data_IF_371959012315
#
_entry.id   IF_371959012315
#
_cell.length_a   1.000
_cell.length_b   1.000
_cell.length_c   1.000
_cell.angle_alpha   90.00
_cell.angle_beta   90.00
_cell.angle_gamma   90.00
#
_symmetry.space_group_name_H-M   'P 1'
#
loop_
_entity.id
_entity.type
_entity.pdbx_description
1 polymer ?
#
# COMPACT_ATOMS: atom_id res chain seq x y z
N UNK A 1 -2.94 9.11 -17.42
CA UNK A 1 -4.21 8.23 -17.12
C UNK A 1 -4.08 7.64 -15.87
N UNK A 2 -4.37 7.55 -15.08
CA UNK A 2 -4.43 6.31 -14.04
C UNK A 2 -4.19 4.85 -14.07
N UNK A 3 -2.74 4.29 -13.53
CA UNK A 3 -3.41 2.69 -13.73
C UNK A 3 -3.89 2.20 -12.62
N UNK A 4 -4.86 1.42 -12.00
CA UNK A 4 -5.03 0.74 -11.14
C UNK A 4 -4.89 -0.46 -10.78
N UNK A 5 -4.43 -0.97 -9.55
CA UNK A 5 -4.36 -2.20 -9.46
C UNK A 5 -5.53 -2.74 -8.07
N UNK A 6 -5.62 -4.01 -8.39
CA UNK A 6 -6.87 -4.54 -7.74
C UNK A 6 -6.02 -5.05 -6.15
N UNK A 7 -6.42 -4.64 -5.02
CA UNK A 7 -6.06 -5.24 -3.73
C UNK A 7 -6.73 -6.57 -3.39
N UNK A 8 -5.83 -7.57 -3.93
CA UNK A 8 -6.58 -8.94 -3.64
C UNK A 8 -6.62 -9.38 -2.01
N UNK A 9 -6.10 -8.57 -0.83
CA UNK A 9 -6.16 -8.74 0.19
C UNK A 9 -7.45 -8.41 0.62
N UNK A 10 -8.26 -7.56 -0.26
CA UNK A 10 -9.82 -7.20 0.37
C UNK A 10 -10.51 -6.94 -1.22
N UNK A 11 -10.43 -7.05 -2.12
CA UNK A 11 -11.18 -6.99 -3.42
C UNK A 11 -11.39 -8.94 -3.67
N UNK A 12 -12.49 -9.53 -4.29
CA UNK A 12 -12.39 -10.63 -4.74
C UNK A 12 -12.45 -11.79 -3.59
N UNK A 13 -12.61 -11.57 -2.60
CA UNK A 13 -12.61 -12.18 -1.40
C UNK A 13 -13.51 -13.12 -1.45
N UNK A 14 -14.60 -13.37 -2.09
CA UNK A 14 -15.80 -14.38 -2.23
C UNK A 14 -14.94 -16.03 -2.75
N UNK A 15 -13.52 -16.04 -3.11
CA UNK A 15 -12.92 -16.98 -3.74
C UNK A 15 -11.70 -17.15 -2.58
N UNK A 16 -10.63 -18.07 -3.19
CA UNK A 16 -9.44 -18.56 -2.38
C UNK A 16 -8.72 -17.67 -3.23
N UNK A 17 -7.40 -17.30 -2.66
CA UNK A 17 -6.63 -16.11 -2.72
C UNK A 17 -5.26 -16.00 -4.36
N UNK A 18 -5.53 -17.60 -4.67
CA UNK A 18 -4.74 -17.71 -5.82
C UNK A 18 -5.77 -17.50 -7.17
N UNK A 19 -7.09 -17.99 -6.83
CA UNK A 19 -7.99 -17.60 -8.04
C UNK A 19 -8.17 -16.44 -8.69
N UNK A 20 -7.86 -15.34 -7.09
CA UNK A 20 -8.29 -13.74 -7.38
C UNK A 20 -7.22 -13.12 -8.55
N UNK A 21 -6.40 -13.71 -8.87
CA UNK A 21 -5.39 -13.38 -10.14
C UNK A 21 -6.02 -13.36 -11.41
N UNK A 22 -6.78 -14.56 -11.55
CA UNK A 22 -7.50 -14.14 -12.80
C UNK A 22 -8.93 -13.41 -12.87
N UNK A 23 -9.59 -13.46 -11.49
CA UNK A 23 -10.78 -13.16 -11.52
C UNK A 23 -10.23 -11.23 -11.49
N UNK A 24 -9.36 -10.89 -11.11
CA UNK A 24 -8.93 -9.49 -11.49
C UNK A 24 -8.39 -9.29 -12.75
N UNK A 25 -7.56 -9.94 -13.78
CA UNK A 25 -7.40 -9.96 -15.39
C UNK A 25 -9.28 -10.34 -15.84
N UNK A 26 -9.69 -11.05 -15.57
CA UNK A 26 -10.87 -11.09 -16.29
C UNK A 26 -11.93 -9.92 -15.86
N UNK A 27 -11.75 -9.09 -14.97
CA UNK A 27 -12.50 -7.88 -14.84
C UNK A 27 -11.83 -6.48 -15.39
N UNK A 28 -11.14 -6.96 -16.04
CA UNK A 28 -9.75 -6.15 -16.76
C UNK A 28 -8.92 -4.82 -16.22
N UNK A 29 -8.38 -5.67 -14.54
CA UNK A 29 -6.82 -5.29 -14.29
C UNK A 29 -5.76 -5.98 -14.51
N UNK A 30 -4.83 -4.34 -15.04
CA UNK A 30 -3.34 -5.55 -15.28
C UNK A 30 -2.26 -5.33 -14.30
N UNK A 31 -3.02 -4.59 -12.73
CA UNK A 31 -2.05 -4.39 -11.56
C UNK A 31 -2.71 -5.52 -10.58
N UNK A 32 -1.61 -5.84 -9.87
CA UNK A 32 -2.34 -6.11 -8.37
C UNK A 32 -1.47 -6.02 -7.31
N UNK A 33 -2.04 -5.98 -6.00
CA UNK A 33 -1.20 -5.57 -4.97
C UNK A 33 -2.23 -6.69 -3.97
N UNK A 34 -1.28 -6.91 -2.70
CA UNK A 34 -1.56 -7.05 -1.86
C UNK A 34 -1.03 -7.41 -0.49
N UNK A 35 -1.58 -7.48 0.51
CA UNK A 35 -1.09 -7.50 1.95
C UNK A 35 0.47 -8.07 2.51
N UNK A 36 0.11 -9.50 2.46
CA UNK A 36 0.91 -10.37 2.62
C UNK A 36 0.76 -11.60 2.14
N UNK A 37 1.71 -11.91 1.25
CA UNK A 37 2.03 -12.71 0.47
C UNK A 37 2.60 -14.51 0.92
N UNK A 38 2.97 -14.85 1.93
CA UNK A 38 3.77 -15.54 2.91
C UNK A 38 3.09 -16.89 3.16
N UNK A 39 2.31 -17.17 2.88
CA UNK A 39 1.31 -18.30 3.10
C UNK A 39 1.69 -18.92 2.20
N UNK A 40 2.00 -18.97 1.18
CA UNK A 40 1.83 -19.25 -0.03
C UNK A 40 3.72 -19.14 -1.13
N UNK A 41 4.11 -20.06 -1.72
CA UNK A 41 5.24 -20.26 -2.08
C UNK A 41 5.31 -19.08 -2.94
N UNK A 42 6.36 -18.54 -2.94
CA UNK A 42 6.49 -17.69 -4.35
C UNK A 42 6.36 -17.72 -5.77
N UNK A 43 6.76 -19.21 -6.08
CA UNK A 43 6.34 -19.58 -7.50
C UNK A 43 5.05 -19.67 -7.99
N UNK A 44 4.42 -20.12 -7.04
CA UNK A 44 2.75 -20.40 -7.12
C UNK A 44 2.13 -18.87 -7.35
N UNK A 45 2.44 -18.09 -6.69
CA UNK A 45 2.22 -16.32 -7.26
C UNK A 45 2.27 -15.84 -8.30
N UNK A 46 3.84 -16.34 -8.62
CA UNK A 46 4.46 -15.74 -10.03
C UNK A 46 4.00 -16.35 -10.88
N UNK A 47 3.50 -17.74 -11.08
CA UNK A 47 2.64 -18.39 -12.05
C UNK A 47 1.58 -17.98 -12.12
N UNK A 48 0.45 -17.69 -10.93
CA UNK A 48 -0.59 -17.02 -11.52
C UNK A 48 -0.79 -15.08 -12.26
N UNK A 49 0.50 -13.92 -11.49
CA UNK A 49 0.93 -13.13 -11.98
C UNK A 49 1.12 -13.61 -13.69
N UNK A 50 2.05 -14.42 -13.98
CA UNK A 50 2.33 -14.89 -15.49
C UNK A 50 0.83 -15.15 -16.35
N UNK A 51 0.16 -16.40 -15.91
CA UNK A 51 -0.87 -16.93 -16.32
C UNK A 51 -1.45 -16.09 -17.00
N UNK A 52 -1.84 -14.70 -15.90
CA UNK A 52 -2.85 -13.66 -15.77
C UNK A 52 -2.59 -12.23 -16.85
N UNK A 53 -1.27 -12.52 -17.04
CA UNK A 53 -0.60 -11.24 -17.69
C UNK A 53 -0.73 -9.76 -16.31
N UNK A 54 -0.27 -10.31 -15.01
CA UNK A 54 -0.92 -8.89 -14.01
C UNK A 54 1.02 -8.70 -13.61
N UNK A 55 0.96 -7.39 -13.44
CA UNK A 55 1.84 -6.93 -12.29
C UNK A 55 2.06 -6.91 -11.21
N UNK A 56 2.48 -7.22 -10.50
CA UNK A 56 2.70 -7.30 -9.17
C UNK A 56 3.33 -6.14 -8.48
N UNK A 57 2.43 -5.08 -8.11
CA UNK A 57 2.44 -3.47 -8.28
C UNK A 57 3.32 -3.68 -6.71
N UNK A 58 2.92 -3.86 -5.53
CA UNK A 58 2.94 -3.86 -4.32
C UNK A 58 2.68 -4.81 -3.52
N UNK A 59 3.49 -5.47 -2.25
CA UNK A 59 3.09 -5.95 -1.28
C UNK A 59 4.14 -5.60 -0.20
N UNK A 60 3.25 -5.86 1.02
CA UNK A 60 4.09 -5.85 2.69
C UNK A 60 5.10 -6.41 3.20
N UNK A 61 5.95 -5.99 3.86
CA UNK A 61 7.07 -6.33 4.77
C UNK A 61 6.32 -7.17 6.04
N UNK A 62 6.57 -8.60 6.51
CA UNK A 62 5.88 -9.79 7.17
C UNK A 62 5.53 -8.35 8.63
N UNK A 63 4.20 -8.34 9.30
CA UNK A 63 3.25 -7.58 9.91
C UNK A 63 3.85 -7.91 10.86
N UNK A 64 4.26 -8.95 11.97
CA UNK A 64 4.65 -9.89 13.25
C UNK A 64 3.48 -10.87 12.97
N UNK A 65 2.80 -11.03 13.95
CA UNK A 65 1.40 -12.06 14.36
C UNK A 65 0.35 -11.31 14.11
N UNK A 66 0.12 -10.97 13.30
CA UNK A 66 -1.16 -10.46 12.55
C UNK A 66 -2.84 -10.91 13.25
N UNK A 67 -3.02 -12.08 13.67
CA UNK A 67 -3.51 -12.65 13.91
C UNK A 67 -3.89 -12.12 15.74
N UNK A 68 -2.41 -12.07 15.94
CA UNK A 68 -2.72 -11.49 17.55
C UNK A 68 -2.55 -9.50 17.55
N UNK A 69 -3.00 -9.37 16.52
CA UNK A 69 -3.35 -7.82 16.39
C UNK A 69 -1.96 -7.16 16.51
N UNK A 70 -0.84 -7.68 15.85
CA UNK A 70 0.05 -6.74 15.28
C UNK A 70 -0.04 -6.25 14.30
N UNK A 71 0.42 -5.16 13.71
CA UNK A 71 0.48 -4.47 12.47
C UNK A 71 1.49 -3.60 12.28
N UNK A 72 3.06 -4.38 12.13
CA UNK A 72 4.00 -3.89 11.55
C UNK A 72 5.02 -4.29 13.16
N UNK A 73 6.02 -4.10 12.55
CA UNK A 73 7.28 -5.06 13.51
C UNK A 73 8.55 -3.50 13.52
N UNK A 74 7.99 -2.67 12.83
CA UNK A 74 9.21 -1.92 12.30
C UNK A 74 9.58 -0.87 13.25
N UNK A 75 8.42 -0.58 14.50
CA UNK A 75 8.63 0.96 15.47
C UNK A 75 9.10 -0.15 17.13
N UNK A 76 9.05 -1.51 16.70
CA UNK A 76 9.33 -2.19 17.86
C UNK A 76 10.68 -1.98 18.75
N UNK A 77 11.01 -1.77 19.35
CA UNK A 77 12.80 -1.84 20.18
C UNK A 77 12.64 -3.82 20.90
N UNK A 78 13.52 -4.09 20.27
CA UNK A 78 13.99 -5.33 20.84
C UNK A 78 13.58 -6.27 19.76
N UNK A 79 12.67 -5.72 18.53
CA UNK A 79 12.57 -6.83 17.44
C UNK A 79 13.43 -6.42 16.39
N UNK A 80 14.15 -6.02 16.44
CA UNK A 80 15.08 -5.38 14.93
C UNK A 80 15.55 -7.00 14.08
N UNK A 81 16.07 -7.94 14.96
CA UNK A 81 16.29 -8.88 14.04
C UNK A 81 15.19 -9.60 13.49
N UNK A 82 14.34 -9.81 13.64
CA UNK A 82 13.11 -10.47 13.50
C UNK A 82 12.62 -9.04 11.98
N UNK A 83 12.35 -8.24 12.64
CA UNK A 83 12.37 -6.75 11.39
C UNK A 83 13.11 -7.39 10.05
N UNK A 84 14.94 -7.35 10.49
CA UNK A 84 15.77 -7.98 9.51
C UNK A 84 15.27 -9.22 8.62
N UNK A 85 15.37 -9.81 9.45
CA UNK A 85 14.53 -12.04 9.10
C UNK A 85 13.47 -11.10 7.71
N UNK A 86 12.72 -10.53 8.20
CA UNK A 86 11.46 -10.00 7.39
C UNK A 86 11.87 -9.27 6.24
N UNK A 87 12.72 -8.29 5.76
CA UNK A 87 12.85 -7.74 5.38
C UNK A 87 14.11 -8.91 3.86
N UNK A 88 14.68 -9.37 4.46
CA UNK A 88 15.61 -11.04 3.79
C UNK A 88 14.31 -11.60 3.13
N UNK A 89 13.70 -12.16 3.74
CA UNK A 89 12.34 -12.69 3.02
C UNK A 89 11.62 -12.00 1.98
N UNK A 90 10.83 -10.58 2.38
CA UNK A 90 10.47 -9.84 1.30
C UNK A 90 11.37 -9.62 0.41
N UNK A 91 12.60 -9.45 0.59
CA UNK A 91 13.66 -9.39 -1.05
C UNK A 91 13.52 -10.26 -1.32
N UNK A 92 13.38 -11.83 -1.29
CA UNK A 92 13.51 -13.12 -1.86
C UNK A 92 12.32 -13.22 -2.61
N UNK A 93 11.03 -12.90 -2.15
CA UNK A 93 9.33 -13.07 -2.49
C UNK A 93 9.81 -12.10 -3.79
N UNK A 94 10.10 -10.48 -3.63
CA UNK A 94 10.58 -9.41 -4.52
C UNK A 94 10.71 -9.85 -5.64
N UNK A 95 11.83 -10.32 -5.93
CA UNK A 95 13.01 -10.77 -6.95
C UNK A 95 11.81 -12.07 -7.81
N UNK A 96 11.17 -12.91 -7.04
CA UNK A 96 10.62 -14.34 -7.78
C UNK A 96 9.32 -13.65 -8.05
N UNK A 97 8.73 -12.78 -7.45
CA UNK A 97 7.37 -11.73 -8.20
C UNK A 97 7.75 -10.46 -9.14
N UNK A 98 9.19 -10.03 -9.14
CA UNK A 98 9.45 -9.04 -10.25
C UNK A 98 8.76 -8.00 -9.56
N UNK A 99 8.68 -7.54 -8.05
CA UNK A 99 8.40 -6.04 -7.45
C UNK A 99 8.90 -5.51 -7.35
N UNK A 100 8.67 -4.24 -7.65
CA UNK A 100 9.88 -3.14 -7.74
C UNK A 100 9.67 -1.98 -5.77
N UNK A 101 8.32 -2.47 -5.59
CA UNK A 101 8.20 -1.86 -4.24
C UNK A 101 7.42 -2.48 -3.11
N UNK A 102 8.07 -2.48 -2.12
CA UNK A 102 7.65 -2.62 -0.53
C UNK A 102 7.23 -1.80 0.46
N UNK A 103 6.37 -2.29 1.01
CA UNK A 103 5.74 -1.51 2.08
C UNK A 103 5.90 -1.78 3.56
N UNK A 104 6.61 -0.75 4.46
CA UNK A 104 7.09 -1.23 5.78
C UNK A 104 5.96 -0.83 6.63
N UNK A 105 4.70 -1.63 7.16
CA UNK A 105 4.17 -1.04 8.60
C UNK A 105 4.81 -0.64 9.60
N UNK A 106 4.72 0.66 10.08
CA UNK A 106 5.33 1.25 10.91
C UNK A 106 4.94 0.44 12.70
N UNK A 107 4.01 -0.37 12.48
CA UNK A 107 3.53 -0.54 14.49
C UNK A 107 2.60 0.38 14.82
N UNK A 108 2.46 -0.81 15.96
CA UNK A 108 1.47 -0.18 17.11
C UNK A 108 2.38 0.12 17.98
N UNK A 109 2.59 1.13 18.62
CA UNK A 109 3.64 1.69 19.81
C UNK A 109 3.14 0.96 21.32
N UNK A 110 3.76 0.13 21.76
CA UNK A 110 3.40 -0.36 22.96
C UNK A 110 3.45 0.00 24.24
N UNK A 111 2.67 0.23 25.36
CA UNK A 111 2.35 1.03 26.49
C UNK A 111 3.42 1.43 27.19
N UNK A 112 4.69 -0.01 27.34
CA UNK A 112 6.04 -0.06 27.77
C UNK A 112 6.85 0.50 27.23
N UNK A 113 6.49 0.48 25.87
CA UNK A 113 7.56 1.70 24.84
C UNK A 113 7.09 3.43 24.68
N UNK A 114 8.05 4.27 25.10
CA UNK A 114 8.11 5.85 24.70
C UNK A 114 7.92 6.01 23.37
N UNK A 115 7.16 6.82 23.06
CA UNK A 115 6.72 7.66 21.33
C UNK A 115 8.45 7.80 20.78
N UNK A 116 9.06 8.09 21.74
CA UNK A 116 10.64 8.56 21.01
C UNK A 116 11.46 7.75 20.81
N UNK A 117 11.95 6.45 21.43
CA UNK A 117 12.08 5.07 21.45
C UNK A 117 12.13 4.24 20.27
N UNK A 118 10.34 4.04 20.15
CA UNK A 118 9.70 3.40 19.05
C UNK A 118 9.90 4.23 17.90
N UNK A 119 9.86 5.63 17.86
CA UNK A 119 10.39 6.48 16.78
C UNK A 119 11.98 6.31 16.29
N UNK A 120 12.93 6.23 17.11
CA UNK A 120 13.50 5.84 16.71
C UNK A 120 14.22 4.44 16.22
N UNK A 121 13.59 3.33 16.90
CA UNK A 121 13.76 2.50 16.41
C UNK A 121 13.24 2.25 14.92
N UNK A 122 11.90 2.65 14.82
CA UNK A 122 11.64 3.12 13.50
C UNK A 122 12.56 3.64 12.22
N UNK A 123 13.15 4.68 12.57
CA UNK A 123 14.24 5.08 11.77
C UNK A 123 14.89 4.35 11.58
N UNK A 124 15.56 3.56 12.38
CA UNK A 124 16.41 2.71 12.66
C UNK A 124 16.85 1.62 11.32
N UNK A 125 15.32 1.09 11.78
CA UNK A 125 14.69 -0.27 10.67
C UNK A 125 14.66 0.41 9.33
N UNK A 126 13.82 1.90 9.38
CA UNK A 126 13.82 2.08 7.46
C UNK A 126 15.23 2.63 7.24
N UNK A 127 16.27 2.76 7.73
CA UNK A 127 17.48 3.15 7.26
C UNK A 127 18.31 1.75 6.93
N UNK A 128 18.18 0.50 7.69
CA UNK A 128 18.65 -0.76 7.30
C UNK A 128 18.16 -1.49 6.33
N UNK A 129 16.62 -1.07 6.27
CA UNK A 129 15.73 -1.85 5.14
C UNK A 129 15.67 -1.18 3.83
N UNK A 130 15.95 0.40 3.82
CA UNK A 130 15.90 0.94 2.46
C UNK A 130 17.46 0.43 1.47
N UNK A 131 18.48 0.51 2.90
CA UNK A 131 20.30 0.02 2.26
C UNK A 131 19.85 -1.24 1.60
N UNK A 132 19.55 -2.04 2.35
CA UNK A 132 19.22 -3.66 1.85
C UNK A 132 18.12 -3.77 0.08
N UNK A 133 17.52 -2.97 0.25
CA UNK A 133 16.26 -3.16 -0.56
C UNK A 133 16.79 -2.20 -1.75
N UNK A 134 17.26 -1.20 -1.94
CA UNK A 134 18.32 -0.37 -2.83
C UNK A 134 19.60 -1.08 -3.79
N UNK A 135 19.80 -2.35 -2.96
CA UNK A 135 20.95 -2.86 -3.58
C UNK A 135 19.98 -3.95 -4.55
N UNK A 136 18.63 -3.80 -4.59
CA UNK A 136 17.97 -5.04 -5.68
C UNK A 136 17.69 -3.69 -6.58
N UNK A 137 17.53 -2.89 -6.43
CA UNK A 137 16.39 -1.92 -7.12
C UNK A 137 14.98 -1.64 -6.90
N UNK A 138 14.74 -1.87 -5.20
CA UNK A 138 13.04 -2.20 -4.84
C UNK A 138 12.97 -0.66 -3.95
N UNK A 139 12.09 0.23 -4.39
CA UNK A 139 11.75 1.20 -3.38
C UNK A 139 10.60 0.87 -2.03
N UNK A 140 11.64 1.36 -1.02
CA UNK A 140 10.83 0.94 0.17
C UNK A 140 9.29 2.26 0.60
N UNK A 141 8.14 1.74 0.87
CA UNK A 141 7.33 2.99 1.24
C UNK A 141 6.81 2.88 2.54
N UNK A 142 6.72 3.61 2.98
CA UNK A 142 5.33 4.47 4.36
C UNK A 142 4.53 4.38 4.01
N UNK A 143 3.59 4.53 5.51
CA UNK A 143 2.34 4.58 4.89
C UNK A 143 1.73 5.50 6.28
N UNK A 144 0.79 6.81 6.37
CA UNK A 144 0.27 7.19 7.30
C UNK A 144 -1.34 6.79 7.86
N UNK A 145 -1.26 5.82 8.41
CA UNK A 145 -2.97 5.26 8.77
C UNK A 145 -3.27 5.55 9.63
N UNK A 146 -4.80 6.01 9.66
CA UNK A 146 -5.79 6.08 10.30
C UNK A 146 -5.80 5.79 11.56
N UNK A 147 -6.22 6.59 12.90
CA UNK A 147 -6.26 5.96 14.59
C UNK A 147 -8.06 5.37 14.62
N UNK A 148 -8.85 5.54 13.65
CA UNK A 148 -10.21 4.85 13.55
C UNK A 148 -9.91 3.40 13.55
N UNK A 149 -9.14 3.31 12.45
CA UNK A 149 -9.23 2.03 12.34
C UNK A 149 -7.94 0.83 13.01
N UNK A 150 -6.54 1.83 13.26
CA UNK A 150 -5.55 0.98 13.36
C UNK A 150 -5.02 1.64 15.22
N UNK A 151 -5.92 1.79 16.47
CA UNK A 151 -5.34 2.76 17.63
C UNK A 151 -3.92 2.83 17.49
N UNK A 152 -3.29 3.55 18.28
CA UNK A 152 -1.68 3.69 18.68
C UNK A 152 -0.77 3.21 17.53
N UNK A 153 -1.29 3.10 16.14
CA UNK A 153 -0.61 3.20 15.10
C UNK A 153 0.66 4.27 15.36
N UNK A 154 2.15 4.30 15.18
CA UNK A 154 2.99 5.01 14.90
C UNK A 154 3.14 6.25 13.80
N UNK A 155 2.47 6.08 12.75
CA UNK A 155 2.34 7.24 12.13
C UNK A 155 1.13 7.42 10.98
N UNK A 156 0.43 8.44 11.44
CA UNK A 156 -1.06 8.79 11.24
C UNK A 156 -1.28 10.05 10.17
N UNK A 157 -0.32 10.41 9.73
CA UNK A 157 -0.26 12.13 8.96
C UNK A 157 0.83 12.08 8.05
N UNK A 158 0.63 13.11 6.95
CA UNK A 158 1.35 12.75 5.73
C UNK A 158 2.93 13.56 5.93
N UNK A 159 2.26 14.62 7.13
CA UNK A 159 3.29 15.38 7.40
C UNK A 159 4.63 14.59 8.37
N UNK A 160 3.77 13.61 9.42
CA UNK A 160 4.88 12.57 9.92
C UNK A 160 5.20 12.44 8.78
N UNK A 161 4.98 11.39 7.94
CA UNK A 161 5.94 10.73 6.90
C UNK A 161 6.48 11.25 6.32
N UNK A 162 6.52 12.50 5.70
CA UNK A 162 7.49 13.55 5.29
C UNK A 162 8.70 13.65 6.07
N UNK A 163 8.19 14.01 7.51
CA UNK A 163 9.18 14.09 8.72
C UNK A 163 10.27 13.10 8.59
N UNK A 164 9.65 11.86 8.76
CA UNK A 164 10.33 10.48 8.65
C UNK A 164 11.43 10.23 7.30
N UNK A 165 10.75 10.24 6.63
CA UNK A 165 11.37 10.69 4.77
C UNK A 165 12.90 11.22 5.30
N UNK A 166 12.67 12.61 5.29
CA UNK A 166 13.93 13.21 5.32
C UNK A 166 15.08 12.86 6.90
N UNK A 167 14.58 12.55 7.83
CA UNK A 167 15.11 12.01 8.86
C UNK A 167 16.17 10.35 8.31
N UNK A 168 15.30 10.11 7.67
CA UNK A 168 16.09 8.77 7.25
C UNK A 168 16.90 8.86 5.92
N UNK A 169 16.57 9.82 5.20
CA UNK A 169 17.42 10.45 4.01
C UNK A 169 17.85 9.62 2.92
N UNK A 170 17.40 8.46 2.74
CA UNK A 170 16.95 7.27 1.84
C UNK A 170 16.39 7.64 0.55
N UNK A 171 17.08 7.79 -0.83
CA UNK A 171 16.17 7.50 -1.91
C UNK A 171 15.55 6.84 -2.44
N UNK A 172 15.13 5.79 -2.03
CA UNK A 172 14.39 4.89 -2.18
C UNK A 172 13.58 4.58 -1.14
N UNK A 173 13.32 5.39 -0.28
CA UNK A 173 12.31 5.77 0.96
C UNK A 173 11.40 6.64 -0.06
N UNK A 174 10.39 5.86 -0.08
CA UNK A 174 8.83 6.96 -0.71
C UNK A 174 7.67 6.93 0.52
N UNK A 175 6.27 7.60 -0.27
CA UNK A 175 5.39 7.62 0.81
C UNK A 175 4.50 6.99 -0.24
N UNK A 176 3.13 5.71 0.44
CA UNK A 176 2.36 5.34 0.18
C UNK A 176 1.27 6.40 1.18
N UNK A 177 0.64 6.73 -0.37
CA UNK A 177 -0.69 7.54 0.31
C UNK A 177 -1.78 7.23 -0.11
N UNK A 178 -2.12 6.43 0.86
CA UNK A 178 -3.87 5.84 0.75
C UNK A 178 -4.58 6.97 1.39
N UNK A 179 -5.58 7.61 0.23
CA UNK A 179 -6.39 8.90 0.14
C UNK A 179 -7.44 8.78 1.17
N UNK A 180 -7.77 7.52 1.80
CA UNK A 180 -8.75 6.84 2.77
C UNK A 180 -8.24 7.58 3.82
N UNK A 181 -7.05 6.70 4.38
CA UNK A 181 -6.76 7.41 5.63
C UNK A 181 -6.24 8.47 5.50
N UNK A 182 -5.60 9.52 4.65
CA UNK A 182 -5.28 10.72 4.64
C UNK A 182 -7.01 11.46 4.72
N UNK A 183 -8.59 10.98 4.02
CA UNK A 183 -8.86 11.95 4.30
C UNK A 183 -9.93 11.97 5.89
N UNK A 184 -9.74 10.80 6.82
CA UNK A 184 -10.08 10.56 7.76
C UNK A 184 -8.99 11.49 8.84
N UNK A 185 -7.48 11.84 8.49
CA UNK A 185 -7.17 12.26 9.66
C UNK A 185 -6.68 13.59 9.56
N UNK A 186 -6.87 13.85 8.01
CA UNK A 186 -6.12 15.59 7.52
C UNK A 186 -7.42 16.18 6.80
N UNK A 187 -7.88 15.37 5.65
CA UNK A 187 -8.61 15.78 4.39
C UNK A 187 -7.70 16.60 3.67
N UNK A 188 -8.07 17.80 2.80
CA UNK A 188 -7.14 18.99 1.87
C UNK A 188 -6.99 18.04 0.92
N UNK A 189 -7.25 16.70 0.38
CA UNK A 189 -6.38 15.53 -0.17
C UNK A 189 -5.83 16.55 -1.79
N UNK A 190 -6.15 17.37 -2.50
CA UNK A 190 -5.64 17.51 -3.64
C UNK A 190 -4.48 18.20 -3.18
N UNK A 191 -4.50 19.52 -2.70
CA UNK A 191 -3.40 20.35 -2.07
C UNK A 191 -2.09 19.35 -1.46
N UNK A 192 -2.56 18.17 -0.93
CA UNK A 192 -1.63 17.43 -0.09
C UNK A 192 -1.23 16.33 -1.43
N UNK A 193 -1.51 15.79 -1.86
CA UNK A 193 -1.18 15.37 -3.13
C UNK A 193 -0.18 16.05 -4.00
N UNK A 194 -0.80 17.24 -4.08
CA UNK A 194 0.27 18.11 -4.56
C UNK A 194 1.63 18.48 -4.34
N UNK A 195 1.47 18.88 -3.34
CA UNK A 195 2.75 19.27 -2.16
C UNK A 195 3.86 17.87 -1.60
N UNK A 196 3.47 16.46 -1.69
CA UNK A 196 3.82 15.04 -1.68
C UNK A 196 4.47 14.49 -2.71
N UNK A 197 3.84 15.10 -4.04
CA UNK A 197 4.10 14.65 -5.08
C UNK A 197 5.43 13.74 -5.89
N UNK A 198 6.37 14.84 -5.75
CA UNK A 198 7.78 13.75 -5.70
C UNK A 198 8.48 13.01 -4.63
N UNK A 199 7.61 12.71 -3.88
CA UNK A 199 7.62 11.76 -2.73
C UNK A 199 6.70 10.46 -3.01
N UNK A 200 5.33 11.11 -3.51
CA UNK A 200 4.62 9.78 -3.71
C UNK A 200 5.17 8.06 -4.75
N UNK A 201 5.37 7.72 -3.74
CA UNK A 201 5.67 5.74 -4.58
C UNK A 201 4.48 5.40 -4.90
N UNK A 202 3.38 5.19 -4.18
CA UNK A 202 2.44 4.78 -4.38
C UNK A 202 0.96 5.38 -4.27
N UNK A 203 -0.12 5.46 -4.84
CA UNK A 203 -1.58 5.62 -4.38
C UNK A 203 -2.63 4.66 -4.03
N UNK A 204 -3.10 4.73 -2.79
CA UNK A 204 -4.42 3.57 -2.26
C UNK A 204 -5.74 4.97 -2.43
N UNK A 205 -6.61 4.05 -2.47
CA UNK A 205 -7.84 4.54 -2.63
C UNK A 205 -9.10 3.76 -2.13
N UNK A 206 -10.26 4.22 -1.44
CA UNK A 206 -11.46 3.46 -0.51
C UNK A 206 -12.41 4.35 -0.62
N UNK A 207 -13.44 4.49 -0.06
CA UNK A 207 -14.95 5.52 -0.20
C UNK A 207 -14.85 5.39 1.69
N UNK A 208 -15.06 6.99 1.71
CA UNK A 208 -15.25 7.05 3.16
C UNK A 208 -16.06 7.36 3.58
N UNK A 209 -17.04 7.29 5.07
CA UNK A 209 -16.17 6.80 5.44
C UNK A 209 -15.92 5.14 6.03
N UNK A 210 -16.56 4.09 5.08
CA UNK A 210 -16.81 2.64 5.38
C UNK A 210 -15.80 1.81 4.50
N UNK A 211 -14.69 2.53 4.01
CA UNK A 211 -13.60 1.95 3.15
C UNK A 211 -14.38 0.70 2.06
N UNK A 212 -15.90 1.43 1.39
CA UNK A 212 -16.37 0.43 0.38
C UNK A 212 -15.60 1.12 -0.54
N UNK A 213 -16.11 0.63 -2.06
CA UNK A 213 -15.60 1.11 -3.63
C UNK A 213 -15.88 3.07 -3.56
N UNK A 214 -14.67 3.40 -4.45
CA UNK A 214 -14.34 4.86 -4.30
C UNK A 214 -15.25 5.48 -4.87
N UNK A 215 -16.39 4.96 -5.74
CA UNK A 215 -17.59 6.20 -5.89
C UNK A 215 -18.37 5.98 -4.67
N UNK A 216 -18.08 5.29 -3.57
CA UNK A 216 -19.07 5.55 -2.70
C UNK A 216 -18.48 6.81 -1.17
N UNK A 217 -19.77 7.26 -0.86
CA UNK A 217 -19.02 8.24 0.39
C UNK A 217 -18.49 9.54 0.01
N UNK A 218 -17.54 10.19 0.32
CA UNK A 218 -17.82 11.51 0.63
C UNK A 218 -16.89 12.06 -0.24
N UNK A 219 -15.85 11.12 -0.72
CA UNK A 219 -14.55 11.86 -1.54
C UNK A 219 -15.05 11.84 -2.93
N UNK A 220 -14.71 13.13 -3.43
CA UNK A 220 -15.04 13.19 -5.07
C UNK A 220 -13.83 12.36 -6.11
N UNK A 221 -13.63 11.18 -5.90
CA UNK A 221 -12.81 10.76 -6.42
C UNK A 221 -11.94 10.91 -8.37
N UNK A 222 -13.47 11.13 -9.34
CA UNK A 222 -13.21 11.51 -10.51
C UNK A 222 -11.98 12.95 -10.52
N UNK A 223 -12.74 13.69 -9.61
CA UNK A 223 -11.39 15.34 -9.80
C UNK A 223 -10.33 14.52 -8.74
N UNK A 224 -10.53 13.34 -7.88
CA UNK A 224 -8.56 13.15 -7.39
C UNK A 224 -7.79 12.53 -8.77
N UNK A 225 -8.18 11.97 -9.89
CA UNK A 225 -7.95 11.46 -10.41
C UNK A 225 -7.14 12.03 -11.68
N UNK A 226 -8.37 13.06 -12.26
CA UNK A 226 -8.00 14.03 -13.03
C UNK A 226 -6.99 15.11 -12.29
N UNK A 227 -6.75 15.38 -11.06
CA UNK A 227 -5.64 15.96 -10.21
C UNK A 227 -4.69 15.05 -10.26
N UNK A 228 -4.46 13.75 -10.01
CA UNK A 228 -3.32 13.07 -10.08
C UNK A 228 -2.56 13.19 -11.19
N UNK A 229 -3.75 13.00 -12.80
CA UNK A 229 -2.77 13.12 -13.90
C UNK A 229 -2.34 14.56 -13.94
N UNK A 230 -2.65 15.93 -13.60
CA UNK A 230 -2.25 17.12 -13.89
C UNK A 230 -0.96 17.41 -12.86
N UNK A 231 -1.33 16.95 -11.66
CA UNK A 231 0.65 16.79 -11.21
C UNK A 231 1.36 16.12 -11.48
N UNK A 232 1.16 15.13 -12.86
CA UNK A 232 2.28 14.06 -13.31
C UNK A 232 2.44 12.93 -12.86
N UNK A 233 1.56 12.68 -11.73
CA UNK A 233 1.59 11.15 -11.29
C UNK A 233 1.37 9.86 -12.08
N UNK A 234 1.95 9.12 -12.78
CA UNK A 234 2.63 8.18 -13.32
C UNK A 234 2.50 6.74 -13.02
N UNK A 235 2.12 6.87 -11.23
CA UNK A 235 2.73 5.33 -10.87
C UNK A 235 0.66 5.21 -11.27
N UNK A 236 1.28 3.66 -10.26
CA UNK A 236 -0.04 2.30 -9.85
C UNK A 236 -1.26 3.56 -9.12
N UNK A 237 -2.81 3.03 -8.78
CA UNK A 237 -3.64 3.79 -7.85
C UNK A 237 -3.94 1.90 -7.43
N UNK A 238 -3.85 1.73 -5.97
CA UNK A 238 -4.16 0.61 -5.78
C UNK A 238 -5.55 0.50 -5.07
N UNK A 239 -6.78 -0.33 -5.25
CA UNK A 239 -8.01 -0.33 -4.82
C UNK A 239 -8.34 -0.96 -3.67
N UNK A 240 -7.59 -0.45 -2.45
CA UNK A 240 -7.48 -0.52 -1.08
C UNK A 240 -8.60 -0.77 -0.50
N UNK A 241 -10.06 -1.14 -1.21
CA UNK A 241 -11.28 -1.15 -0.51
C UNK A 241 -11.67 -2.80 -0.11
N UNK A 242 -13.01 -2.68 0.79
CA UNK A 242 -13.80 -3.74 1.13
C UNK A 242 -15.05 -3.46 0.25
N UNK A 243 -15.58 -4.20 -0.54
CA UNK A 243 -16.55 -4.61 -1.86
C UNK A 243 -17.88 -4.49 -1.01
N UNK A 244 -18.64 -3.55 -1.03
CA UNK A 244 -20.00 -3.36 -0.63
C UNK A 244 -20.71 -4.70 -0.59
N UNK A 245 -20.46 -5.95 -1.48
CA UNK A 245 -20.90 -6.58 -1.93
C UNK A 245 -20.58 -7.49 -2.71
N UNK A 246 -20.91 -8.15 -3.84
CA UNK A 246 -19.77 -9.08 -4.88
C UNK A 246 -18.53 -7.96 -5.54
N UNK A 247 -17.45 -8.25 -5.47
CA UNK A 247 -16.37 -7.10 -6.21
C UNK A 247 -16.70 -7.24 -7.48
N UNK A 248 -17.04 -7.86 -8.65
CA UNK A 248 -17.28 -7.77 -10.00
C UNK A 248 -18.38 -7.22 -9.84
N UNK A 249 -19.57 -6.94 -9.21
CA UNK A 249 -21.19 -6.10 -9.25
C UNK A 249 -20.58 -4.56 -9.03
N UNK A 250 -19.52 -4.41 -8.13
CA UNK A 250 -19.36 -3.26 -7.78
C UNK A 250 -18.07 -2.48 -8.28
N UNK A 251 -17.86 -2.80 -9.44
CA UNK A 251 -16.76 -2.56 -10.38
C UNK A 251 -17.25 -1.69 -11.74
N UNK A 252 -18.36 -0.79 -11.33
CA UNK A 252 -18.95 0.14 -12.38
C UNK A 252 -18.24 1.41 -12.40
N UNK A 253 -18.04 2.08 -11.24
CA UNK A 253 -17.09 2.85 -11.16
C UNK A 253 -15.50 2.65 -12.47
N UNK A 254 -15.11 1.85 -11.98
CA UNK A 254 -13.31 1.00 -12.32
C UNK A 254 -14.18 1.37 -14.76
N UNK A 255 -15.10 0.51 -14.66
CA UNK A 255 -15.56 0.65 -15.78
C UNK A 255 -15.88 1.81 -16.60
N UNK A 256 -16.21 2.89 -15.69
CA UNK A 256 -16.48 4.43 -16.79
C UNK A 256 -15.14 4.95 -16.72
N UNK A 257 -13.90 4.96 -15.50
CA UNK A 257 -12.46 5.40 -15.71
C UNK A 257 -12.15 4.67 -17.28
N UNK A 258 -12.17 3.43 -17.20
CA UNK A 258 -11.73 2.66 -18.58
C UNK A 258 -12.37 3.54 -19.87
N UNK A 259 -13.88 3.82 -20.04
CA UNK A 259 -14.04 4.12 -21.30
C UNK A 259 -13.61 5.72 -21.81
N UNK A 260 -13.48 6.53 -20.34
CA UNK A 260 -12.43 8.07 -20.84
C UNK A 260 -10.89 7.38 -21.31
N UNK A 261 -10.39 5.98 -21.19
CA UNK A 261 -9.62 5.99 -22.13
C UNK A 261 -9.52 6.04 -23.55
N UNK A 262 -10.27 5.36 -24.17
CA UNK A 262 -10.97 4.33 -25.41
C UNK A 262 -11.45 5.84 -26.58
N UNK A 263 -11.58 6.94 -25.50
CA UNK A 263 -12.13 8.30 -26.35
C UNK A 263 -11.13 9.63 -26.67
N UNK A 264 -10.19 9.34 -26.56
CA UNK A 264 -8.92 10.33 -26.58
C UNK A 264 -8.27 9.90 -27.60
#
# INVERSE_FOLDING_TARGET
MPKFAANLSMMFNEIPFLARFAAAADAGFTGVEYLFPYEFPAELIAAELKSNDLENVLFNLPPGDWASGERGTTCLPGREEEFRVGVATAIQYAKKLNTTKLHAMAGIIPQSVSPADAKATYIANLKFAAAELAKQGISLLIEAINTRDIPGFLLNTQAQAYDILEEVGAQNLMLQMDLYHMQIMEGDLAVKLSKYAPQCGHVQVAGVPERNEPNTGEVHYPFLYDHLDAIGYSGWIGCEYRPLGNTRAGLSWFNQQKTKITTI
#
